data_IF_563246994047
#
_entry.id   IF_563246994047
#
_cell.length_a   1.000
_cell.length_b   1.000
_cell.length_c   1.000
_cell.angle_alpha   90.00
_cell.angle_beta   90.00
_cell.angle_gamma   90.00
#
_symmetry.space_group_name_H-M   'P 1'
#
loop_
_entity.id
_entity.type
_entity.pdbx_description
1 polymer ?
2 polymer ?
3 polymer ?
4 polymer ?
#
loop_
_entity_poly.entity_id
_entity_poly.type
_entity_poly.pdbx_seq_one_letter_code
_entity_poly.pdbx_strand_id
1 'polydeoxyribonucleotide' '(DT)(DT)(DG)(DC)(DC)(DG)(DG)(DA)(DG)(DA)(DT)(DG)(DG)(DG)(DC)(DT)(DC)(DC)(DA)(DG)(DT)(DG)(DG)(DC)(DC)(DT)' ?
2 'polydeoxyribonucleotide' '(DA)(DA)(DG)(DG)(DC)(DC)(DA)(DC)(DT)(DG)(DG)(DA)(DG)(DC)(DC)(DC)(DA)(DT)(DC)(DT)(DC)(DC)(DG)(DG)(DC)(DA)' ?
#
# COMPACT_ATOMS: atom_id res chain seq x y z
N UNK C 19 -1.48 -10.00 -8.12
CA UNK C 19 -2.49 -9.40 -7.19
C UNK C 19 -3.69 -8.84 -7.93
N UNK C 20 -4.81 -8.72 -7.22
CA UNK C 20 -6.05 -8.21 -7.77
C UNK C 20 -6.56 -7.02 -6.95
N UNK C 21 -6.79 -5.87 -7.61
CA UNK C 21 -7.25 -4.69 -6.90
C UNK C 21 -8.75 -4.73 -6.64
N UNK C 22 -9.28 -3.74 -5.94
CA UNK C 22 -10.69 -3.74 -5.62
C UNK C 22 -11.62 -3.39 -6.76
N UNK C 23 -11.09 -2.89 -7.87
CA UNK C 23 -11.96 -2.60 -9.00
C UNK C 23 -12.10 -3.89 -9.78
N UNK C 24 -11.21 -4.83 -9.53
CA UNK C 24 -11.25 -6.10 -10.23
C UNK C 24 -10.05 -6.28 -11.15
N UNK C 25 -9.23 -5.25 -11.25
CA UNK C 25 -8.05 -5.30 -12.09
C UNK C 25 -6.94 -6.24 -11.63
N UNK C 26 -6.09 -6.59 -12.58
CA UNK C 26 -4.95 -7.46 -12.37
C UNK C 26 -3.69 -6.63 -12.32
N UNK C 27 -2.94 -6.74 -11.24
CA UNK C 27 -1.75 -5.95 -11.15
C UNK C 27 -0.56 -6.69 -10.56
N UNK C 28 0.61 -6.13 -10.81
CA UNK C 28 1.84 -6.70 -10.32
C UNK C 28 2.44 -5.68 -9.37
N UNK C 29 2.28 -5.94 -8.08
CA UNK C 29 2.80 -5.05 -7.05
C UNK C 29 4.24 -4.67 -7.34
N UNK C 30 4.53 -3.37 -7.40
CA UNK C 30 5.89 -2.91 -7.64
C UNK C 30 6.23 -2.51 -9.07
N UNK C 31 5.55 -3.11 -10.04
CA UNK C 31 5.81 -2.84 -11.47
C UNK C 31 4.85 -1.84 -12.15
N UNK C 32 5.37 -1.04 -13.10
CA UNK C 32 4.59 -0.05 -13.85
C UNK C 32 3.44 -0.64 -14.64
N UNK C 33 2.41 0.16 -14.87
CA UNK C 33 1.26 -0.30 -15.61
C UNK C 33 1.75 -0.46 -17.05
N UNK C 34 1.42 -1.58 -17.70
CA UNK C 34 1.81 -1.86 -19.08
C UNK C 34 1.58 -0.69 -20.05
N UNK C 35 2.56 -0.42 -20.90
CA UNK C 35 2.46 0.68 -21.85
C UNK C 35 1.18 0.68 -22.65
N UNK C 36 0.72 -0.50 -23.04
CA UNK C 36 -0.50 -0.59 -23.82
C UNK C 36 -1.68 0.00 -23.05
N UNK C 37 -1.69 -0.15 -21.74
CA UNK C 37 -2.77 0.37 -20.90
C UNK C 37 -2.60 1.84 -20.55
N UNK C 38 -1.39 2.22 -20.19
CA UNK C 38 -1.15 3.62 -19.89
C UNK C 38 -1.61 4.34 -21.15
N UNK C 39 -1.34 3.74 -22.29
CA UNK C 39 -1.71 4.33 -23.57
C UNK C 39 -3.21 4.55 -23.69
N UNK C 40 -3.95 3.53 -23.29
CA UNK C 40 -5.40 3.55 -23.37
C UNK C 40 -5.96 4.60 -22.43
N UNK C 41 -5.30 4.73 -21.28
CA UNK C 41 -5.70 5.69 -20.27
C UNK C 41 -5.66 7.08 -20.83
N UNK C 42 -4.54 7.43 -21.42
CA UNK C 42 -4.44 8.73 -22.03
C UNK C 42 -5.51 8.89 -23.09
N UNK C 43 -5.61 7.92 -23.98
CA UNK C 43 -6.58 7.97 -25.07
C UNK C 43 -8.01 8.26 -24.59
N UNK C 44 -8.55 7.40 -23.74
CA UNK C 44 -9.91 7.60 -23.24
C UNK C 44 -10.06 9.02 -22.72
N UNK C 45 -9.07 9.50 -21.97
CA UNK C 45 -9.14 10.85 -21.41
C UNK C 45 -9.27 11.81 -22.59
N UNK C 46 -8.47 11.59 -23.61
CA UNK C 46 -8.51 12.45 -24.79
C UNK C 46 -9.93 12.47 -25.36
N UNK C 47 -10.51 11.29 -25.51
CA UNK C 47 -11.87 11.17 -26.03
C UNK C 47 -12.93 11.80 -25.15
N UNK C 48 -12.51 12.35 -24.01
CA UNK C 48 -13.45 13.00 -23.10
C UNK C 48 -13.96 12.19 -21.92
N UNK C 49 -13.49 10.96 -21.75
CA UNK C 49 -13.94 10.15 -20.63
C UNK C 49 -13.40 10.73 -19.32
N UNK C 50 -14.25 10.73 -18.30
CA UNK C 50 -13.88 11.27 -17.00
C UNK C 50 -12.97 10.26 -16.30
N UNK C 51 -11.90 10.76 -15.66
CA UNK C 51 -10.94 9.90 -14.95
C UNK C 51 -11.53 8.91 -14.00
N UNK C 52 -12.62 9.26 -13.33
CA UNK C 52 -13.21 8.30 -12.42
C UNK C 52 -13.79 7.15 -13.25
N UNK C 53 -14.35 7.45 -14.42
CA UNK C 53 -14.90 6.38 -15.25
C UNK C 53 -13.78 5.48 -15.81
N UNK C 54 -12.73 6.12 -16.33
CA UNK C 54 -11.61 5.39 -16.87
C UNK C 54 -11.17 4.43 -15.77
N UNK C 55 -10.92 4.98 -14.60
CA UNK C 55 -10.47 4.18 -13.49
C UNK C 55 -11.39 2.99 -13.24
N UNK C 56 -12.68 3.26 -13.13
CA UNK C 56 -13.66 2.22 -12.85
C UNK C 56 -13.75 1.23 -13.99
N UNK C 57 -13.57 1.73 -15.20
CA UNK C 57 -13.64 0.90 -16.39
C UNK C 57 -12.39 0.05 -16.58
N UNK C 58 -11.29 0.68 -16.96
CA UNK C 58 -10.03 -0.03 -17.18
C UNK C 58 -9.52 -0.76 -15.94
N UNK C 59 -10.31 -0.74 -14.88
CA UNK C 59 -9.94 -1.38 -13.61
C UNK C 59 -8.55 -0.92 -13.13
N UNK C 60 -8.45 0.38 -12.84
CA UNK C 60 -7.22 0.97 -12.33
C UNK C 60 -7.50 2.03 -11.25
N UNK C 61 -6.83 1.91 -10.10
CA UNK C 61 -6.98 2.82 -8.96
C UNK C 61 -6.96 4.25 -9.44
N UNK C 62 -7.96 5.04 -9.09
CA UNK C 62 -7.99 6.41 -9.58
C UNK C 62 -6.67 7.12 -9.30
N UNK C 63 -6.05 6.79 -8.17
CA UNK C 63 -4.78 7.40 -7.85
C UNK C 63 -3.84 7.24 -9.01
N UNK C 64 -3.66 6.00 -9.48
CA UNK C 64 -2.78 5.69 -10.61
C UNK C 64 -3.20 6.45 -11.87
N UNK C 65 -4.44 6.29 -12.28
CA UNK C 65 -4.91 7.01 -13.47
C UNK C 65 -4.47 8.46 -13.35
N UNK C 66 -4.61 8.98 -12.13
CA UNK C 66 -4.28 10.36 -11.86
C UNK C 66 -2.83 10.69 -12.15
N UNK C 67 -1.90 9.90 -11.60
CA UNK C 67 -0.49 10.18 -11.84
C UNK C 67 -0.14 10.11 -13.32
N UNK C 68 -0.58 9.04 -13.97
CA UNK C 68 -0.31 8.86 -15.38
C UNK C 68 -0.77 10.05 -16.22
N UNK C 69 -2.06 10.36 -16.15
CA UNK C 69 -2.63 11.48 -16.92
C UNK C 69 -1.86 12.76 -16.66
N UNK C 70 -1.54 13.00 -15.40
CA UNK C 70 -0.86 14.21 -14.99
C UNK C 70 0.54 14.37 -15.52
N UNK C 71 1.23 13.24 -15.65
CA UNK C 71 2.60 13.24 -16.15
C UNK C 71 2.57 13.45 -17.65
N UNK C 72 1.55 12.88 -18.28
CA UNK C 72 1.39 13.01 -19.72
C UNK C 72 1.08 14.47 -20.07
N UNK C 73 0.13 15.06 -19.37
CA UNK C 73 -0.23 16.44 -19.64
C UNK C 73 1.00 17.31 -19.37
N UNK C 74 1.78 16.92 -18.37
CA UNK C 74 2.96 17.71 -18.00
C UNK C 74 4.21 17.33 -18.77
N UNK C 75 4.17 16.22 -19.50
CA UNK C 75 5.35 15.77 -20.24
C UNK C 75 5.16 15.40 -21.71
N UNK C 76 4.08 14.73 -22.02
CA UNK C 76 3.83 14.33 -23.39
C UNK C 76 4.17 12.86 -23.55
N UNK C 77 4.62 12.25 -22.46
CA UNK C 77 4.99 10.84 -22.48
C UNK C 77 4.10 9.98 -21.61
N UNK C 78 4.11 8.68 -21.89
CA UNK C 78 3.35 7.73 -21.12
C UNK C 78 4.36 6.83 -20.41
N UNK C 79 5.64 7.12 -20.63
CA UNK C 79 6.71 6.34 -20.02
C UNK C 79 6.81 6.64 -18.54
N UNK C 80 6.72 5.61 -17.69
CA UNK C 80 6.82 5.74 -16.23
C UNK C 80 8.23 6.11 -15.90
N UNK C 81 8.44 6.70 -14.72
CA UNK C 81 9.80 7.09 -14.32
C UNK C 81 10.80 5.94 -14.31
N UNK C 82 12.08 6.24 -14.10
CA UNK C 82 13.08 5.19 -14.08
C UNK C 82 13.20 4.58 -12.70
N UNK C 83 12.83 3.31 -12.59
CA UNK C 83 12.88 2.63 -11.31
C UNK C 83 14.24 2.02 -11.00
N UNK C 84 14.58 2.00 -9.71
CA UNK C 84 15.83 1.41 -9.27
C UNK C 84 17.07 2.26 -9.25
N UNK C 85 18.19 1.60 -8.95
CA UNK C 85 19.47 2.27 -8.90
C UNK C 85 19.79 2.86 -7.54
N UNK C 86 20.81 3.72 -7.53
CA UNK C 86 21.26 4.39 -6.31
C UNK C 86 22.25 5.48 -6.70
N UNK C 87 22.58 6.32 -5.73
CA UNK C 87 23.53 7.40 -5.96
C UNK C 87 24.86 7.01 -5.31
N UNK C 88 25.96 7.60 -5.79
CA UNK C 88 27.28 7.30 -5.24
C UNK C 88 27.38 7.59 -3.74
N UNK C 89 28.18 6.80 -3.03
CA UNK C 89 28.38 6.99 -1.60
C UNK C 89 29.81 7.42 -1.36
N UNK C 90 30.75 6.54 -1.72
CA UNK C 90 32.16 6.82 -1.56
C UNK C 90 32.70 7.51 -2.80
N UNK C 91 32.17 7.10 -3.96
CA UNK C 91 32.59 7.67 -5.24
C UNK C 91 32.17 9.13 -5.40
N UNK C 92 32.63 9.97 -4.47
CA UNK C 92 32.33 11.40 -4.48
C UNK C 92 32.93 12.09 -5.70
N UNK C 93 32.25 13.12 -6.24
CA UNK C 93 32.71 13.88 -7.40
C UNK C 93 34.18 14.27 -7.33
N UNK C 94 34.54 14.96 -6.24
CA UNK C 94 35.92 15.39 -6.05
C UNK C 94 36.85 14.18 -6.02
N UNK C 95 36.50 13.22 -5.15
CA UNK C 95 37.28 11.99 -4.99
C UNK C 95 37.53 11.32 -6.34
N UNK C 96 36.49 11.30 -7.19
CA UNK C 96 36.61 10.69 -8.51
C UNK C 96 37.68 11.41 -9.31
N UNK C 97 37.77 12.72 -9.12
CA UNK C 97 38.75 13.52 -9.82
C UNK C 97 40.15 13.25 -9.27
N UNK C 98 40.28 13.31 -7.94
CA UNK C 98 41.57 13.05 -7.31
C UNK C 98 42.18 11.78 -7.88
N UNK C 99 41.33 10.79 -8.12
CA UNK C 99 41.77 9.51 -8.67
C UNK C 99 42.34 9.70 -10.07
N UNK C 100 41.79 10.65 -10.81
CA UNK C 100 42.25 10.95 -12.16
C UNK C 100 43.58 11.69 -12.08
N UNK C 101 43.69 12.60 -11.10
CA UNK C 101 44.90 13.39 -10.91
C UNK C 101 46.09 12.49 -10.55
N UNK C 102 45.86 11.58 -9.60
CA UNK C 102 46.90 10.66 -9.15
C UNK C 102 47.37 9.76 -10.29
N UNK C 103 46.43 9.17 -11.01
CA UNK C 103 46.76 8.29 -12.14
C UNK C 103 47.48 9.06 -13.23
N UNK C 104 47.03 10.29 -13.48
CA UNK C 104 47.63 11.14 -14.50
C UNK C 104 49.07 11.43 -14.12
N UNK C 105 49.29 11.79 -12.86
CA UNK C 105 50.63 12.06 -12.36
C UNK C 105 51.48 10.81 -12.56
N UNK C 106 51.05 9.71 -11.95
CA UNK C 106 51.75 8.43 -12.06
C UNK C 106 50.79 7.34 -12.54
N UNK C 107 50.75 7.09 -13.86
CA UNK C 107 49.89 6.10 -14.52
C UNK C 107 49.97 4.67 -13.99
N UNK C 108 51.05 4.35 -13.28
CA UNK C 108 51.21 3.00 -12.75
C UNK C 108 51.08 2.85 -11.23
N UNK C 109 50.68 3.92 -10.56
CA UNK C 109 50.51 3.85 -9.11
C UNK C 109 49.40 2.83 -8.86
N UNK C 110 49.61 1.93 -7.91
CA UNK C 110 48.64 0.89 -7.61
C UNK C 110 47.39 1.38 -6.89
N UNK C 111 46.32 0.61 -7.02
CA UNK C 111 45.05 0.95 -6.41
C UNK C 111 45.16 1.18 -4.91
N UNK C 112 45.92 0.33 -4.23
CA UNK C 112 46.06 0.49 -2.79
C UNK C 112 46.91 1.72 -2.44
N UNK C 113 47.75 2.15 -3.38
CA UNK C 113 48.61 3.30 -3.16
C UNK C 113 47.82 4.60 -3.29
N UNK C 114 46.78 4.56 -4.12
CA UNK C 114 45.94 5.72 -4.34
C UNK C 114 45.12 5.92 -3.06
N UNK C 115 44.75 4.79 -2.45
CA UNK C 115 43.98 4.76 -1.22
C UNK C 115 44.75 5.46 -0.11
N UNK C 116 46.02 5.09 0.02
CA UNK C 116 46.86 5.68 1.04
C UNK C 116 47.06 7.17 0.78
N UNK C 117 47.12 7.55 -0.49
CA UNK C 117 47.31 8.95 -0.85
C UNK C 117 46.05 9.77 -0.57
N UNK C 118 44.89 9.14 -0.70
CA UNK C 118 43.62 9.81 -0.43
C UNK C 118 43.50 10.03 1.08
N UNK C 119 44.03 9.09 1.84
CA UNK C 119 44.02 9.16 3.30
C UNK C 119 45.06 10.15 3.78
N UNK C 120 46.25 10.07 3.20
CA UNK C 120 47.37 10.94 3.55
C UNK C 120 47.07 12.41 3.28
N UNK C 121 46.26 12.68 2.27
CA UNK C 121 45.90 14.05 1.93
C UNK C 121 44.55 14.42 2.55
N UNK C 122 44.05 13.51 3.39
CA UNK C 122 42.79 13.70 4.10
C UNK C 122 41.56 13.90 3.21
N UNK C 123 41.65 13.46 1.96
CA UNK C 123 40.54 13.59 1.03
C UNK C 123 39.36 12.75 1.53
N UNK C 124 39.68 11.64 2.19
CA UNK C 124 38.67 10.74 2.74
C UNK C 124 39.04 10.26 4.14
N UNK C 125 38.02 9.92 4.92
CA UNK C 125 38.21 9.43 6.28
C UNK C 125 38.46 7.93 6.22
N UNK C 126 38.58 7.30 7.39
CA UNK C 126 38.79 5.86 7.46
C UNK C 126 37.43 5.21 7.23
N UNK C 127 36.48 6.02 6.73
CA UNK C 127 35.13 5.57 6.46
C UNK C 127 34.74 5.99 5.04
N UNK C 128 35.17 7.19 4.65
CA UNK C 128 34.87 7.73 3.33
C UNK C 128 35.69 6.99 2.26
N UNK C 129 36.96 6.75 2.59
CA UNK C 129 37.88 6.08 1.69
C UNK C 129 37.25 4.94 0.89
N UNK C 130 37.30 5.03 -0.44
CA UNK C 130 36.75 4.01 -1.34
C UNK C 130 37.63 2.75 -1.34
N UNK C 131 37.00 1.58 -1.29
CA UNK C 131 37.75 0.33 -1.28
C UNK C 131 38.58 0.18 -2.54
N UNK C 132 39.60 -0.68 -2.46
CA UNK C 132 40.46 -0.93 -3.60
C UNK C 132 39.60 -1.25 -4.80
N UNK C 133 38.82 -2.33 -4.68
CA UNK C 133 37.93 -2.76 -5.75
C UNK C 133 37.20 -1.57 -6.36
N UNK C 134 36.60 -0.77 -5.49
CA UNK C 134 35.87 0.42 -5.92
C UNK C 134 36.77 1.39 -6.67
N UNK C 135 37.91 1.71 -6.09
CA UNK C 135 38.83 2.64 -6.72
C UNK C 135 39.32 2.14 -8.07
N UNK C 136 39.55 0.84 -8.20
CA UNK C 136 39.98 0.28 -9.49
C UNK C 136 38.77 0.33 -10.40
N UNK C 137 37.59 0.27 -9.78
CA UNK C 137 36.34 0.32 -10.50
C UNK C 137 36.19 1.74 -11.06
N UNK C 138 36.66 2.72 -10.30
CA UNK C 138 36.61 4.12 -10.70
C UNK C 138 37.54 4.36 -11.89
N UNK C 139 38.73 3.78 -11.82
CA UNK C 139 39.73 3.89 -12.88
C UNK C 139 39.13 3.34 -14.17
N UNK C 140 38.69 2.09 -14.08
CA UNK C 140 38.09 1.37 -15.19
C UNK C 140 36.95 2.16 -15.83
N UNK C 141 36.03 2.63 -14.98
CA UNK C 141 34.86 3.38 -15.43
C UNK C 141 34.99 4.90 -15.32
N UNK C 142 36.04 5.45 -15.94
CA UNK C 142 36.29 6.90 -15.92
C UNK C 142 37.68 7.24 -16.45
N UNK D 30 -11.72 -22.16 10.41
CA UNK D 30 -11.10 -21.74 9.15
C UNK D 30 -9.59 -21.93 9.21
N UNK D 31 -9.09 -22.46 10.33
CA UNK D 31 -7.65 -22.69 10.47
C UNK D 31 -7.36 -23.85 11.39
N UNK D 32 -6.30 -24.60 11.05
CA UNK D 32 -5.90 -25.81 11.80
C UNK D 32 -5.15 -25.43 13.07
N UNK D 33 -3.92 -24.98 12.93
CA UNK D 33 -3.14 -24.59 14.08
C UNK D 33 -4.00 -23.62 14.91
N UNK D 34 -3.52 -23.38 16.13
CA UNK D 34 -4.13 -22.44 17.03
C UNK D 34 -3.54 -21.11 16.65
N UNK D 35 -3.50 -20.86 15.34
CA UNK D 35 -2.98 -19.60 14.91
C UNK D 35 -3.71 -18.63 15.82
N UNK D 36 -3.00 -18.34 16.91
CA UNK D 36 -3.36 -17.43 18.00
C UNK D 36 -4.81 -17.17 18.41
N UNK D 37 -5.02 -17.60 19.65
CA UNK D 37 -6.16 -17.65 20.60
C UNK D 37 -7.30 -16.65 20.95
N UNK D 38 -7.94 -17.10 22.04
CA UNK D 38 -9.05 -16.58 22.88
C UNK D 38 -10.10 -15.51 22.53
N UNK D 39 -9.66 -14.30 22.18
CA UNK D 39 -10.59 -13.19 21.97
C UNK D 39 -11.49 -12.98 20.76
N UNK D 40 -11.07 -12.15 19.78
CA UNK D 40 -11.96 -11.93 18.63
C UNK D 40 -12.02 -13.04 17.63
N UNK D 41 -13.24 -13.35 17.17
CA UNK D 41 -13.45 -14.44 16.23
C UNK D 41 -12.71 -14.34 14.88
N UNK D 42 -12.67 -13.15 14.29
CA UNK D 42 -12.02 -12.99 12.99
C UNK D 42 -10.93 -11.90 12.95
N UNK D 43 -9.91 -12.01 13.81
CA UNK D 43 -8.84 -11.02 13.84
C UNK D 43 -8.38 -10.63 12.44
N UNK D 44 -8.51 -9.34 12.14
CA UNK D 44 -8.14 -8.76 10.86
C UNK D 44 -6.69 -9.08 10.51
N UNK D 45 -5.84 -8.99 11.51
CA UNK D 45 -4.41 -9.29 11.35
C UNK D 45 -4.27 -10.73 10.86
N UNK D 46 -5.18 -11.59 11.33
CA UNK D 46 -5.20 -12.99 10.96
C UNK D 46 -5.85 -13.19 9.60
N UNK D 47 -6.97 -12.52 9.35
CA UNK D 47 -7.65 -12.64 8.07
C UNK D 47 -6.81 -12.10 6.91
N UNK D 48 -5.97 -11.11 7.19
CA UNK D 48 -5.11 -10.55 6.14
C UNK D 48 -4.24 -11.70 5.60
N UNK D 49 -3.53 -12.35 6.51
CA UNK D 49 -2.68 -13.46 6.10
C UNK D 49 -3.44 -14.49 5.28
N UNK D 50 -4.70 -14.68 5.59
CA UNK D 50 -5.53 -15.63 4.86
C UNK D 50 -6.09 -14.99 3.60
N UNK D 51 -7.28 -14.39 3.70
CA UNK D 51 -7.92 -13.74 2.57
C UNK D 51 -6.93 -12.83 1.86
N UNK D 52 -6.41 -13.31 0.74
CA UNK D 52 -5.45 -12.54 -0.03
C UNK D 52 -4.38 -12.01 0.88
N UNK D 53 -4.29 -10.69 0.97
CA UNK D 53 -3.29 -10.04 1.81
C UNK D 53 -3.49 -8.53 1.83
N UNK D 54 -2.73 -7.83 2.66
CA UNK D 54 -2.85 -6.39 2.74
C UNK D 54 -2.61 -5.81 4.11
N UNK D 55 -2.40 -4.50 4.17
CA UNK D 55 -2.14 -3.81 5.45
C UNK D 55 -3.43 -3.40 6.16
N UNK D 56 -4.37 -4.34 6.24
CA UNK D 56 -5.66 -4.15 6.91
C UNK D 56 -6.56 -3.17 6.16
N UNK D 57 -7.71 -3.64 5.72
CA UNK D 57 -8.63 -2.80 4.98
C UNK D 57 -9.87 -2.49 5.80
N UNK D 58 -10.31 -1.23 5.70
CA UNK D 58 -11.47 -0.75 6.44
C UNK D 58 -12.53 -1.83 6.68
N UNK D 59 -12.96 -2.52 5.62
CA UNK D 59 -13.97 -3.55 5.80
C UNK D 59 -13.47 -4.67 6.75
N UNK D 60 -12.22 -5.08 6.58
CA UNK D 60 -11.65 -6.10 7.45
C UNK D 60 -11.64 -5.56 8.87
N UNK D 61 -11.38 -4.28 9.01
CA UNK D 61 -11.37 -3.70 10.34
C UNK D 61 -12.75 -3.89 10.94
N UNK D 62 -13.76 -3.50 10.18
CA UNK D 62 -15.12 -3.62 10.68
C UNK D 62 -15.52 -5.04 11.06
N UNK D 63 -15.07 -6.02 10.28
CA UNK D 63 -15.40 -7.42 10.57
C UNK D 63 -14.80 -7.74 11.90
N UNK D 64 -13.52 -7.44 12.07
CA UNK D 64 -12.85 -7.72 13.35
C UNK D 64 -13.64 -7.15 14.54
N UNK D 65 -13.80 -5.83 14.61
CA UNK D 65 -14.55 -5.21 15.71
C UNK D 65 -15.88 -5.92 15.97
N UNK D 66 -16.52 -6.38 14.89
CA UNK D 66 -17.80 -7.06 14.96
C UNK D 66 -17.71 -8.44 15.59
N UNK D 67 -16.53 -9.04 15.51
CA UNK D 67 -16.37 -10.34 16.09
C UNK D 67 -15.57 -10.21 17.37
N UNK D 68 -15.94 -9.22 18.17
CA UNK D 68 -15.28 -8.98 19.44
C UNK D 68 -16.27 -8.49 20.51
N UNK D 69 -16.81 -9.44 21.27
CA UNK D 69 -17.77 -9.10 22.32
C UNK D 69 -17.47 -7.82 23.08
N UNK D 70 -16.19 -7.54 23.31
CA UNK D 70 -15.82 -6.35 24.07
C UNK D 70 -16.16 -5.06 23.35
N UNK D 71 -16.51 -5.15 22.07
CA UNK D 71 -16.81 -3.96 21.30
C UNK D 71 -18.29 -3.72 21.06
N UNK D 72 -19.11 -4.67 21.46
CA UNK D 72 -20.54 -4.57 21.22
C UNK D 72 -21.35 -3.38 21.72
N UNK D 73 -20.70 -2.31 22.16
CA UNK D 73 -21.46 -1.14 22.61
C UNK D 73 -21.42 0.03 21.60
N UNK D 74 -20.45 0.01 20.68
CA UNK D 74 -20.32 1.04 19.66
C UNK D 74 -20.58 0.52 18.26
N UNK D 75 -20.42 -0.78 18.07
CA UNK D 75 -20.71 -1.38 16.77
C UNK D 75 -21.18 -2.83 16.96
N UNK D 76 -22.15 -3.22 16.13
CA UNK D 76 -22.70 -4.55 16.27
C UNK D 76 -23.62 -4.97 15.14
N UNK D 77 -23.90 -6.27 15.14
CA UNK D 77 -24.76 -6.91 14.16
C UNK D 77 -26.21 -6.62 14.43
N UNK D 78 -26.95 -6.28 13.39
CA UNK D 78 -28.36 -6.00 13.52
C UNK D 78 -29.10 -7.32 13.74
N UNK D 79 -28.49 -8.41 13.28
CA UNK D 79 -29.11 -9.71 13.41
C UNK D 79 -29.56 -10.17 12.04
N UNK D 80 -29.79 -9.20 11.15
CA UNK D 80 -30.22 -9.47 9.78
C UNK D 80 -29.02 -9.73 8.90
N UNK D 81 -28.79 -10.99 8.58
CA UNK D 81 -27.67 -11.31 7.73
C UNK D 81 -26.41 -10.59 8.18
N UNK D 82 -25.59 -10.22 7.20
CA UNK D 82 -24.31 -9.56 7.44
C UNK D 82 -24.38 -8.07 7.73
N UNK D 83 -25.57 -7.57 8.02
CA UNK D 83 -25.76 -6.16 8.31
C UNK D 83 -25.38 -5.77 9.75
N UNK D 84 -24.84 -4.57 9.90
CA UNK D 84 -24.41 -4.09 11.21
C UNK D 84 -24.72 -2.62 11.43
N UNK D 85 -24.47 -2.16 12.65
CA UNK D 85 -24.74 -0.77 13.01
C UNK D 85 -23.61 -0.13 13.78
N UNK D 86 -23.43 1.17 13.56
CA UNK D 86 -22.37 1.90 14.25
C UNK D 86 -22.96 2.64 15.46
N UNK D 87 -23.27 1.88 16.52
CA UNK D 87 -23.83 2.41 17.76
C UNK D 87 -23.17 3.72 18.12
N UNK D 88 -21.86 3.78 17.92
CA UNK D 88 -21.08 4.98 18.18
C UNK D 88 -20.09 5.18 17.04
N UNK D 89 -20.55 5.78 15.94
CA UNK D 89 -19.71 6.04 14.78
C UNK D 89 -18.42 6.77 15.20
N UNK D 90 -18.56 7.82 16.00
CA UNK D 90 -17.39 8.52 16.45
C UNK D 90 -16.41 7.56 17.16
N UNK D 91 -16.92 6.59 17.94
CA UNK D 91 -16.01 5.66 18.63
C UNK D 91 -15.38 4.69 17.63
N UNK D 92 -16.19 4.25 16.66
CA UNK D 92 -15.69 3.35 15.63
C UNK D 92 -14.57 4.09 14.90
N UNK D 93 -14.89 5.32 14.47
CA UNK D 93 -13.93 6.15 13.77
C UNK D 93 -12.64 6.23 14.55
N UNK D 94 -12.73 6.73 15.78
CA UNK D 94 -11.56 6.90 16.62
C UNK D 94 -10.63 5.70 16.53
N UNK D 95 -11.21 4.51 16.69
CA UNK D 95 -10.47 3.26 16.66
C UNK D 95 -9.80 3.03 15.32
N UNK D 96 -10.58 3.19 14.25
CA UNK D 96 -10.05 3.03 12.89
C UNK D 96 -8.77 3.85 12.79
N UNK D 97 -8.84 5.09 13.25
CA UNK D 97 -7.68 5.97 13.19
C UNK D 97 -6.50 5.31 13.84
N UNK D 98 -6.72 4.77 15.03
CA UNK D 98 -5.63 4.11 15.74
C UNK D 98 -5.02 3.01 14.87
N UNK D 99 -5.83 2.06 14.45
CA UNK D 99 -5.33 0.96 13.62
C UNK D 99 -4.41 1.46 12.51
N UNK D 100 -4.89 2.43 11.74
CA UNK D 100 -4.12 2.96 10.63
C UNK D 100 -3.16 4.07 11.00
N UNK D 101 -2.96 4.32 12.28
CA UNK D 101 -2.02 5.37 12.66
C UNK D 101 -2.41 6.69 12.01
N UNK D 102 -3.71 6.97 11.94
CA UNK D 102 -4.19 8.20 11.33
C UNK D 102 -5.02 8.96 12.34
N UNK D 103 -4.35 9.73 13.22
CA UNK D 103 -4.96 10.56 14.28
C UNK D 103 -6.05 11.50 13.82
N UNK D 104 -5.96 11.98 12.58
CA UNK D 104 -6.97 12.92 12.09
C UNK D 104 -8.27 12.26 11.58
N UNK D 105 -8.39 10.93 11.70
CA UNK D 105 -9.59 10.26 11.24
C UNK D 105 -10.82 10.76 11.98
N UNK D 106 -12.00 10.38 11.50
CA UNK D 106 -13.25 10.80 12.10
C UNK D 106 -14.40 10.17 11.30
N UNK D 107 -15.64 10.37 11.78
CA UNK D 107 -16.75 9.76 11.07
C UNK D 107 -16.79 10.26 9.63
N UNK D 108 -16.71 11.57 9.43
CA UNK D 108 -16.75 12.12 8.07
C UNK D 108 -15.97 11.27 7.08
N UNK D 109 -14.69 11.04 7.40
CA UNK D 109 -13.84 10.27 6.52
C UNK D 109 -14.08 8.75 6.52
N UNK D 110 -14.44 8.16 7.68
CA UNK D 110 -14.75 6.73 7.75
C UNK D 110 -15.97 6.48 6.85
N UNK D 111 -16.96 7.37 6.96
CA UNK D 111 -18.20 7.31 6.17
C UNK D 111 -17.92 7.25 4.67
N UNK D 112 -17.17 8.23 4.15
CA UNK D 112 -16.82 8.27 2.73
C UNK D 112 -16.01 7.05 2.39
N UNK D 113 -15.32 6.53 3.41
CA UNK D 113 -14.54 5.32 3.20
C UNK D 113 -15.54 4.24 2.85
N UNK D 114 -16.56 4.09 3.68
CA UNK D 114 -17.58 3.08 3.42
C UNK D 114 -18.23 3.36 2.08
N UNK D 115 -18.49 4.64 1.82
CA UNK D 115 -19.12 5.06 0.57
C UNK D 115 -18.25 4.67 -0.60
N UNK D 116 -16.97 4.46 -0.34
CA UNK D 116 -16.06 4.10 -1.41
C UNK D 116 -16.25 2.64 -1.81
N UNK D 117 -16.64 1.83 -0.84
CA UNK D 117 -16.86 0.41 -1.05
C UNK D 117 -18.11 0.09 -1.86
N UNK D 118 -19.05 1.03 -1.97
CA UNK D 118 -20.29 0.82 -2.73
C UNK D 118 -20.19 0.08 -4.07
N UNK D 119 -19.48 0.64 -5.05
CA UNK D 119 -19.41 -0.06 -6.33
C UNK D 119 -18.33 -1.16 -6.43
N UNK D 120 -17.78 -1.57 -5.30
CA UNK D 120 -16.78 -2.64 -5.29
C UNK D 120 -17.55 -3.83 -4.71
N UNK D 121 -18.83 -3.61 -4.48
CA UNK D 121 -19.70 -4.63 -3.92
C UNK D 121 -19.08 -5.33 -2.72
N UNK D 122 -18.81 -4.52 -1.70
CA UNK D 122 -18.23 -4.96 -0.44
C UNK D 122 -19.18 -4.51 0.68
N UNK D 123 -19.46 -3.22 0.71
CA UNK D 123 -20.37 -2.65 1.71
C UNK D 123 -21.46 -1.82 1.03
N UNK D 124 -22.69 -1.91 1.54
CA UNK D 124 -23.79 -1.12 1.01
C UNK D 124 -24.47 -0.49 2.20
N UNK D 125 -25.06 0.69 2.02
CA UNK D 125 -25.73 1.35 3.13
C UNK D 125 -27.21 1.02 3.14
N UNK D 126 -27.71 0.65 4.31
CA UNK D 126 -29.13 0.31 4.44
C UNK D 126 -29.94 1.61 4.43
N UNK D 127 -30.55 1.89 3.29
CA UNK D 127 -31.36 3.09 3.13
C UNK D 127 -32.27 3.34 4.33
N UNK D 128 -32.55 4.62 4.58
CA UNK D 128 -33.41 4.98 5.68
C UNK D 128 -32.94 4.53 7.06
N UNK D 129 -31.69 4.82 7.40
CA UNK D 129 -31.14 4.45 8.70
C UNK D 129 -29.73 5.01 8.75
N UNK D 130 -29.40 5.70 9.83
CA UNK D 130 -28.06 6.24 9.93
C UNK D 130 -27.20 5.24 10.70
N UNK D 131 -25.95 5.12 10.26
CA UNK D 131 -24.98 4.23 10.90
C UNK D 131 -25.13 2.73 10.64
N UNK D 132 -26.13 2.35 9.86
CA UNK D 132 -26.34 0.94 9.55
C UNK D 132 -25.90 0.60 8.13
N UNK D 133 -25.05 -0.42 8.03
CA UNK D 133 -24.50 -0.92 6.76
C UNK D 133 -24.56 -2.45 6.69
N UNK D 134 -24.04 -3.01 5.60
CA UNK D 134 -24.05 -4.45 5.40
C UNK D 134 -23.02 -4.92 4.38
N UNK D 135 -22.30 -5.97 4.72
CA UNK D 135 -21.29 -6.54 3.81
C UNK D 135 -22.08 -7.29 2.75
N UNK D 136 -21.75 -7.06 1.49
CA UNK D 136 -22.44 -7.80 0.44
C UNK D 136 -21.58 -8.81 -0.33
N UNK D 137 -20.31 -8.93 0.02
CA UNK D 137 -19.48 -9.94 -0.62
C UNK D 137 -19.88 -11.22 0.13
N UNK D 138 -19.46 -12.37 -0.37
CA UNK D 138 -19.82 -13.62 0.27
C UNK D 138 -18.95 -13.94 1.48
N UNK D 139 -19.25 -13.34 2.62
CA UNK D 139 -18.44 -13.59 3.82
C UNK D 139 -18.48 -15.05 4.24
N UNK D 140 -19.56 -15.74 3.89
CA UNK D 140 -19.70 -17.16 4.22
C UNK D 140 -18.58 -17.96 3.58
N UNK D 141 -18.26 -17.62 2.34
CA UNK D 141 -17.21 -18.31 1.60
C UNK D 141 -15.85 -17.94 2.17
N UNK D 142 -15.71 -16.68 2.55
CA UNK D 142 -14.46 -16.22 3.09
C UNK D 142 -14.30 -16.69 4.54
N UNK D 143 -15.27 -16.37 5.38
CA UNK D 143 -15.21 -16.74 6.79
C UNK D 143 -15.43 -18.21 7.10
N UNK D 144 -16.26 -18.89 6.31
CA UNK D 144 -16.52 -20.29 6.57
C UNK D 144 -17.58 -20.44 7.63
N UNK D 145 -18.38 -19.39 7.82
CA UNK D 145 -19.46 -19.39 8.80
C UNK D 145 -20.69 -18.75 8.19
N UNK D 146 -21.80 -18.98 8.84
CA UNK D 146 -23.04 -18.35 8.42
C UNK D 146 -23.28 -17.07 9.22
N UNK D 147 -24.26 -16.30 8.88
CA UNK D 147 -24.49 -15.08 9.65
C UNK D 147 -24.89 -15.54 11.05
N UNK D 148 -25.93 -16.37 11.10
CA UNK D 148 -26.45 -16.89 12.36
C UNK D 148 -25.39 -17.63 13.18
N UNK D 149 -24.53 -18.40 12.50
CA UNK D 149 -23.46 -19.15 13.19
C UNK D 149 -22.67 -18.12 13.97
N UNK D 150 -22.04 -17.23 13.24
CA UNK D 150 -21.25 -16.17 13.85
C UNK D 150 -22.08 -15.47 14.92
N UNK D 151 -23.29 -15.02 14.55
CA UNK D 151 -24.15 -14.34 15.50
C UNK D 151 -24.20 -15.04 16.84
N UNK D 152 -24.49 -16.33 16.84
CA UNK D 152 -24.57 -17.10 18.09
C UNK D 152 -23.31 -16.99 18.94
N UNK D 153 -22.16 -17.18 18.30
CA UNK D 153 -20.88 -17.13 18.97
C UNK D 153 -20.59 -15.81 19.62
N UNK D 154 -21.23 -14.75 19.13
CA UNK D 154 -21.01 -13.44 19.73
C UNK D 154 -22.15 -13.13 20.68
N UNK D 155 -23.11 -14.03 20.75
CA UNK D 155 -24.28 -13.83 21.61
C UNK D 155 -25.00 -12.60 21.09
N UNK D 156 -25.48 -12.72 19.86
CA UNK D 156 -26.20 -11.65 19.18
C UNK D 156 -27.68 -11.51 19.60
N UNK D 157 -27.99 -10.37 20.22
CA UNK D 157 -29.33 -10.03 20.69
C UNK D 157 -30.36 -10.04 19.57
N UNK D 158 -29.95 -9.56 18.41
CA UNK D 158 -30.78 -9.51 17.21
C UNK D 158 -32.18 -8.95 17.43
#
# INVERSE_FOLDING_TARGET
>C
MDLEKNYPTPRTSRTGHGGVNQLGGVFVNGRPLPDVVRQRIVELAHQGVRPCDISRQLRVSHGCVSKILGRYYETGSIKPGVIGGSKPKVATPKVVEKIAEYKRQNPTMFAWEIRDRLLAERVCDNDTVPSVSSINRIIRTKVQQPPNQ
>D
VPSYDSFDYEDYPAALPNHKPKGTFKDYVRDRADLNKDKPVIPAAALAGYTGSGPIQLWQFLLELLTDKSCQSFISWTGDGWEFKLSDPDEVARRWGKRKNKPKMNYEKLSRGLRYYYDKNIIHKTAGKRYVYRFVCDLQSLLGYTPEELHAMLDVKPDAD
#
